data_IF_264395155438
#
_entry.id   IF_264395155438
#
_cell.length_a   1.000
_cell.length_b   1.000
_cell.length_c   1.000
_cell.angle_alpha   90.00
_cell.angle_beta   90.00
_cell.angle_gamma   90.00
#
_symmetry.space_group_name_H-M   'P 1'
#
loop_
_entity.id
_entity.type
_entity.pdbx_description
1 polymer ?
#
# COMPACT_ATOMS: atom_id res chain seq x y z
N UNK A 1 -8.07 11.15 -7.19
CA UNK A 1 -7.11 9.38 -6.79
C UNK A 1 -6.73 9.05 -7.89
N UNK A 2 -5.82 8.68 -7.84
CA UNK A 2 -5.02 7.86 -8.94
C UNK A 2 -5.08 6.29 -8.45
N UNK A 3 -6.19 5.91 -9.52
CA UNK A 3 -6.25 4.34 -9.63
C UNK A 3 -5.19 3.65 -10.69
N UNK A 4 -4.64 2.57 -11.09
CA UNK A 4 -3.78 1.99 -11.91
C UNK A 4 -4.35 0.52 -11.65
N UNK A 5 -4.02 -0.19 -13.12
CA UNK A 5 -3.94 -1.28 -12.77
C UNK A 5 -2.15 -1.96 -13.34
N UNK A 6 -1.75 -3.05 -12.66
CA UNK A 6 -0.49 -3.28 -12.60
C UNK A 6 -0.77 -4.97 -12.78
N UNK A 7 0.03 -5.55 -13.53
CA UNK A 7 0.55 -6.89 -13.75
C UNK A 7 1.16 -7.75 -12.77
N UNK A 8 1.02 -9.20 -12.90
CA UNK A 8 1.95 -9.35 -11.98
C UNK A 8 3.24 -9.35 -12.51
N UNK A 9 4.44 -9.12 -11.42
CA UNK A 9 5.96 -8.66 -11.28
C UNK A 9 6.07 -7.45 -12.04
N UNK A 10 5.38 -7.09 -12.54
CA UNK A 10 5.33 -5.25 -12.35
C UNK A 10 5.84 -4.53 -11.30
N UNK A 11 5.74 -3.46 -11.73
CA UNK A 11 6.48 -2.55 -10.19
C UNK A 11 5.94 -1.38 -10.15
N UNK A 12 5.63 -0.80 -8.96
CA UNK A 12 5.22 0.78 -9.01
C UNK A 12 6.46 2.01 -8.36
N UNK A 13 6.44 2.72 -8.85
CA UNK A 13 7.50 3.64 -7.94
C UNK A 13 6.41 4.91 -7.36
N UNK A 14 6.96 5.22 -5.65
CA UNK A 14 6.36 6.21 -5.18
C UNK A 14 7.48 7.04 -5.23
N UNK A 15 7.54 8.26 -6.10
CA UNK A 15 9.02 8.99 -5.64
C UNK A 15 10.01 8.71 -6.51
N UNK A 16 11.17 8.49 -6.10
CA UNK A 16 12.25 7.96 -6.43
C UNK A 16 12.91 6.45 -5.50
N UNK A 17 12.44 6.25 -4.38
CA UNK A 17 12.45 5.37 -3.16
C UNK A 17 12.03 4.57 -2.61
N UNK A 18 10.63 5.13 -3.34
CA UNK A 18 9.70 3.67 -2.78
C UNK A 18 9.46 2.29 -3.84
N UNK A 19 9.50 1.50 -3.84
CA UNK A 19 9.48 0.57 -4.49
C UNK A 19 8.23 -0.54 -4.04
N UNK A 20 6.53 -0.58 -5.45
CA UNK A 20 5.51 -1.41 -4.84
C UNK A 20 6.08 -2.37 -5.85
N UNK A 21 6.36 -4.05 -5.74
CA UNK A 21 6.01 -4.87 -7.07
C UNK A 21 4.98 -5.94 -6.33
N UNK A 22 4.25 -6.23 -7.32
CA UNK A 22 3.33 -6.77 -7.04
C UNK A 22 3.38 -8.52 -7.79
N UNK A 23 3.28 -9.25 -7.21
CA UNK A 23 3.53 -10.43 -7.34
C UNK A 23 2.69 -11.86 -7.77
N UNK A 24 1.56 -10.72 -7.32
CA UNK A 24 0.23 -11.57 -8.20
C UNK A 24 -0.27 -12.63 -6.84
N UNK A 25 -1.27 -13.26 -6.92
CA UNK A 25 -1.91 -13.59 -5.52
C UNK A 25 -2.89 -14.60 -6.23
N UNK A 26 -3.99 -15.20 -4.83
CA UNK A 26 -4.79 -15.60 -5.82
C UNK A 26 -6.18 -15.35 -5.26
N UNK A 27 -7.59 -15.90 -5.34
CA UNK A 27 -8.70 -14.99 -5.16
C UNK A 27 -8.87 -14.05 -4.21
N UNK A 28 -8.76 -14.58 -2.77
CA UNK A 28 -8.68 -13.26 -2.18
C UNK A 28 -7.30 -12.20 -1.92
N UNK A 29 -6.36 -12.66 -2.16
CA UNK A 29 -5.82 -12.39 -1.50
C UNK A 29 -4.14 -11.92 -2.65
N UNK A 30 -3.85 -10.61 -2.79
CA UNK A 30 -2.71 -10.45 -3.15
C UNK A 30 -1.49 -9.96 -2.58
N UNK A 31 -0.12 -10.47 -3.12
CA UNK A 31 1.18 -10.71 -2.45
C UNK A 31 1.90 -8.93 -3.54
N UNK A 32 2.56 -8.39 -2.49
CA UNK A 32 2.94 -7.38 -2.69
C UNK A 32 4.37 -7.37 -1.87
N UNK A 33 5.52 -7.10 -2.56
CA UNK A 33 6.61 -6.96 -1.36
C UNK A 33 6.69 -4.95 -1.77
N UNK A 34 7.00 -4.23 -1.01
CA UNK A 34 7.43 -3.08 -0.55
C UNK A 34 9.06 -2.89 -0.15
N UNK A 35 9.56 -2.16 -0.94
CA UNK A 35 10.85 -1.22 -0.40
C UNK A 35 10.90 0.04 -0.65
N UNK A 36 11.21 0.24 0.63
CA UNK A 36 11.19 1.49 1.28
C UNK A 36 12.68 2.04 1.71
N UNK A 37 12.67 3.09 2.37
CA UNK A 37 13.56 4.09 3.42
C UNK A 37 13.05 3.36 4.51
N UNK A 38 13.66 3.19 5.60
CA UNK A 38 13.15 2.50 6.84
C UNK A 38 12.89 3.84 7.61
N UNK A 39 12.78 5.02 7.45
CA UNK A 39 12.17 5.80 7.81
C UNK A 39 10.26 6.40 7.45
N UNK A 40 10.10 5.16 6.68
CA UNK A 40 9.26 5.19 5.83
C UNK A 40 8.41 4.39 6.59
N UNK A 41 6.93 4.46 7.61
CA UNK A 41 6.52 3.84 7.79
C UNK A 41 5.19 2.94 7.09
N UNK A 42 5.47 1.53 7.04
CA UNK A 42 4.89 0.93 6.01
C UNK A 42 3.84 -0.17 6.99
N UNK A 43 2.04 0.42 6.59
CA UNK A 43 1.15 0.05 7.40
C UNK A 43 0.57 -0.81 6.87
N UNK A 44 -0.60 -2.11 7.45
CA UNK A 44 -1.64 -2.61 6.99
C UNK A 44 -2.38 -1.66 7.21
N UNK A 45 -3.72 -1.66 6.22
CA UNK A 45 -5.12 -0.85 6.42
C UNK A 45 -5.65 -0.98 7.71
N UNK A 46 -5.54 -2.41 8.51
CA UNK A 46 -6.36 -2.72 10.14
C UNK A 46 -5.09 -1.57 10.51
N UNK A 47 -3.97 -1.94 10.38
CA UNK A 47 -3.35 -1.30 11.66
C UNK A 47 -3.07 0.22 11.56
N UNK A 48 -3.19 0.85 10.13
CA UNK A 48 -2.94 2.46 10.26
C UNK A 48 -4.61 2.44 11.08
N UNK A 49 -5.58 2.10 10.64
CA UNK A 49 -7.02 2.58 11.04
C UNK A 49 -7.14 2.82 12.22
N UNK A 50 -6.71 1.38 13.09
CA UNK A 50 -6.37 1.09 14.91
C UNK A 50 -5.66 2.45 15.54
N UNK A 51 -4.58 2.74 14.45
CA UNK A 51 -3.68 4.34 15.05
C UNK A 51 -4.18 5.45 15.19
N UNK A 52 -4.90 5.54 14.09
CA UNK A 52 -5.24 6.98 13.68
C UNK A 52 -7.38 6.51 13.76
N UNK A 53 -7.88 6.33 14.82
CA UNK A 53 -9.09 5.82 14.66
C UNK A 53 -10.10 7.45 14.80
N UNK A 54 -9.55 7.66 16.00
CA UNK A 54 -10.17 9.40 15.59
C UNK A 54 -10.29 9.91 14.59
N UNK A 55 -9.41 10.04 13.38
CA UNK A 55 -9.12 10.57 12.18
C UNK A 55 -10.36 9.97 11.51
N UNK A 56 -9.96 8.55 11.67
CA UNK A 56 -10.45 7.42 10.44
C UNK A 56 -12.12 7.78 10.86
N UNK A 57 -12.78 8.68 11.55
CA UNK A 57 -13.95 9.28 11.48
C UNK A 57 -14.40 10.42 10.24
N UNK A 58 -13.53 11.17 9.54
CA UNK A 58 -13.48 11.70 8.94
C UNK A 58 -12.95 11.40 7.72
N UNK A 59 -12.66 10.52 7.32
CA UNK A 59 -12.46 10.51 6.64
C UNK A 59 -12.14 10.07 5.74
N UNK A 60 -12.25 9.86 5.06
CA UNK A 60 -12.21 8.78 4.12
C UNK A 60 -10.90 9.01 3.58
N UNK A 61 -10.62 8.00 3.96
CA UNK A 61 -9.47 8.18 3.20
C UNK A 61 -9.48 7.27 2.28
N UNK A 62 -10.16 6.93 1.86
CA UNK A 62 -10.08 6.68 0.29
C UNK A 62 -10.43 5.32 0.38
#
# INVERSE_FOLDING_TARGET
MLRLTVSPEEYLMIGDNIKIVFLGGSKNHLQIMVDAPRNVDIMRSEVYERMHQEAAEQNNYY
#
